data_IF_198015961381
#
_entry.id   IF_198015961381
#
_cell.length_a   1.000
_cell.length_b   1.000
_cell.length_c   1.000
_cell.angle_alpha   90.00
_cell.angle_beta   90.00
_cell.angle_gamma   90.00
#
_symmetry.space_group_name_H-M   'P 1'
#
loop_
_entity.id
_entity.type
_entity.pdbx_description
1 polymer ?
#
# COMPACT_ATOMS: atom_id res chain seq x y z
N UNK A 1 22.54 -1.79 -0.72
CA UNK A 1 22.24 -2.45 0.85
C UNK A 1 21.88 -1.44 1.88
N UNK A 2 20.87 -1.33 2.43
CA UNK A 2 20.66 -0.04 3.48
C UNK A 2 20.32 -0.63 5.28
N UNK A 3 21.21 0.33 6.14
CA UNK A 3 20.78 0.09 7.24
C UNK A 3 20.84 1.08 8.36
N UNK A 4 19.93 0.24 9.32
CA UNK A 4 18.79 1.70 10.41
C UNK A 4 19.57 0.85 11.71
N UNK A 5 19.74 1.87 12.34
CA UNK A 5 19.78 1.63 14.42
C UNK A 5 19.25 1.58 14.89
N UNK A 6 18.54 0.88 16.17
CA UNK A 6 17.42 1.26 17.13
C UNK A 6 18.40 0.55 18.30
N UNK A 7 17.56 1.26 19.28
CA UNK A 7 17.82 1.11 21.01
C UNK A 7 16.86 0.64 21.40
N UNK A 8 17.36 -0.58 22.25
CA UNK A 8 16.20 -0.99 22.91
C UNK A 8 16.32 -0.85 24.44
N UNK A 9 15.41 -0.10 25.41
CA UNK A 9 15.46 -0.46 26.75
C UNK A 9 14.54 -0.68 26.95
N UNK A 10 14.93 -1.86 28.23
CA UNK A 10 13.47 -2.77 28.89
C UNK A 10 13.69 -1.76 30.31
N UNK A 11 12.10 -1.29 30.57
CA UNK A 11 11.96 -0.94 31.37
C UNK A 11 10.90 -2.28 32.65
N UNK A 12 10.80 -2.07 33.54
CA UNK A 12 10.14 -2.81 34.43
C UNK A 12 8.56 -2.06 34.67
N UNK A 13 7.80 -2.45 34.71
CA UNK A 13 6.98 -2.37 35.59
C UNK A 13 6.73 -2.38 36.48
N UNK A 14 6.91 -1.49 37.55
CA UNK A 14 7.12 -1.61 39.06
C UNK A 14 6.06 -2.22 40.35
N UNK A 15 4.86 -2.85 39.16
CA UNK A 15 3.67 -3.53 40.27
C UNK A 15 2.92 -4.29 39.59
N UNK A 16 3.40 -4.69 38.25
CA UNK A 16 2.64 -6.02 37.81
C UNK A 16 3.72 -7.02 37.11
N UNK A 17 5.42 -6.92 37.84
CA UNK A 17 5.99 -8.13 36.91
C UNK A 17 6.67 -7.28 35.16
N UNK A 18 6.05 -7.07 34.84
CA UNK A 18 6.07 -7.10 33.16
C UNK A 18 7.15 -6.20 32.45
N UNK A 19 8.03 -6.71 32.05
CA UNK A 19 9.14 -5.97 30.78
C UNK A 19 8.47 -5.64 30.26
N UNK A 20 8.71 -4.11 29.78
CA UNK A 20 8.23 -3.46 28.56
C UNK A 20 9.13 -3.23 27.99
N UNK A 21 9.44 -3.42 26.29
CA UNK A 21 10.45 -2.83 25.39
C UNK A 21 10.51 -1.60 24.72
N UNK A 22 10.54 -0.83 25.14
CA UNK A 22 10.85 0.35 24.41
C UNK A 22 11.59 0.84 23.37
N UNK A 23 11.40 0.51 21.80
CA UNK A 23 11.79 0.80 20.78
C UNK A 23 12.49 2.17 20.58
N UNK A 24 14.00 2.89 20.15
CA UNK A 24 13.77 4.08 19.88
C UNK A 24 14.67 4.00 18.51
N UNK A 25 14.69 5.22 17.52
CA UNK A 25 15.63 5.46 16.31
C UNK A 25 16.09 6.92 16.92
N UNK A 26 17.55 6.74 16.89
CA UNK A 26 17.71 8.22 17.11
C UNK A 26 16.92 8.79 18.62
N UNK A 27 16.74 9.87 18.70
CA UNK A 27 15.76 10.02 20.04
C UNK A 27 14.42 10.20 19.95
N UNK A 28 13.72 9.45 19.25
CA UNK A 28 12.50 9.09 18.95
C UNK A 28 11.94 8.15 18.88
N UNK A 29 10.97 8.39 19.91
CA UNK A 29 10.30 6.44 20.10
C UNK A 29 9.59 5.60 18.82
N UNK A 30 9.56 4.89 18.73
CA UNK A 30 9.62 4.22 17.78
C UNK A 30 8.87 2.60 17.40
N UNK A 31 7.61 2.01 16.78
CA UNK A 31 7.50 0.79 17.04
C UNK A 31 8.27 -0.08 16.86
N UNK A 32 8.45 -1.28 17.01
CA UNK A 32 9.33 -2.27 16.26
C UNK A 32 10.10 -2.21 15.39
N UNK A 33 11.08 -2.79 14.97
CA UNK A 33 11.61 -2.76 13.49
C UNK A 33 10.43 -3.62 12.39
N UNK A 34 10.06 -5.18 13.08
CA UNK A 34 9.77 -5.47 11.84
C UNK A 34 8.11 -4.90 12.21
N UNK A 35 7.22 -4.47 12.22
CA UNK A 35 6.13 -3.94 12.19
C UNK A 35 6.32 -2.80 11.20
N UNK A 36 6.52 -1.85 10.93
CA UNK A 36 6.85 -0.74 9.89
C UNK A 36 7.88 0.01 8.74
N UNK A 37 8.76 -1.32 9.24
CA UNK A 37 10.18 -0.66 8.07
C UNK A 37 10.07 -1.71 7.26
N UNK A 38 9.79 -0.93 5.62
CA UNK A 38 10.30 -0.92 4.44
C UNK A 38 11.38 -0.57 3.52
N UNK A 39 11.99 -1.47 2.92
CA UNK A 39 13.10 -1.06 1.91
C UNK A 39 12.84 0.32 1.12
N UNK A 40 13.55 1.09 1.38
CA UNK A 40 13.15 2.53 0.57
C UNK A 40 13.73 2.77 -0.19
N UNK A 41 14.15 1.47 -1.39
CA UNK A 41 14.45 1.29 -2.66
C UNK A 41 13.30 0.77 -3.30
N UNK A 42 13.15 -0.12 -2.93
CA UNK A 42 11.86 -1.15 -3.47
C UNK A 42 10.12 -1.50 -2.69
N UNK A 43 10.19 -1.15 -1.89
CA UNK A 43 9.05 -0.65 -0.60
C UNK A 43 8.52 -2.43 -0.01
N UNK A 44 9.84 -3.08 -0.14
CA UNK A 44 9.27 -4.67 0.34
C UNK A 44 9.80 -4.83 1.95
N UNK A 45 8.73 -5.54 2.26
CA UNK A 45 8.58 -5.17 4.19
C UNK A 45 9.72 -6.77 4.23
N UNK A 46 10.57 -7.34 3.47
CA UNK A 46 11.31 -7.97 4.44
C UNK A 46 12.70 -8.09 4.52
N UNK A 47 12.69 -7.71 6.22
CA UNK A 47 13.29 -6.56 6.86
C UNK A 47 14.37 -7.75 7.70
N UNK A 48 15.65 -8.06 7.60
CA UNK A 48 15.90 -8.81 8.72
C UNK A 48 16.77 -8.20 9.79
N UNK A 49 16.68 -8.51 11.14
CA UNK A 49 17.17 -7.69 12.37
C UNK A 49 18.01 -8.41 13.07
N UNK A 50 19.19 -8.07 12.77
CA UNK A 50 20.61 -7.96 13.57
C UNK A 50 20.99 -7.91 15.06
N UNK A 51 21.51 -8.41 15.81
CA UNK A 51 22.28 -8.16 16.80
C UNK A 51 23.24 -6.71 16.56
N UNK A 52 23.70 -5.64 17.65
CA UNK A 52 24.22 -5.25 17.32
C UNK A 52 25.60 -5.76 17.13
N UNK A 53 26.79 -4.78 16.09
CA UNK A 53 28.17 -5.49 15.46
C UNK A 53 28.13 -7.09 14.54
N UNK A 54 26.49 -7.27 14.56
CA UNK A 54 26.75 -8.82 13.93
C UNK A 54 27.55 -8.43 12.21
N UNK A 55 27.18 -7.75 11.74
CA UNK A 55 27.74 -7.57 10.78
C UNK A 55 29.53 -7.15 10.55
N UNK A 56 29.86 -6.57 11.44
CA UNK A 56 31.43 -6.80 11.98
C UNK A 56 31.64 -7.91 12.36
N UNK A 57 31.07 -8.69 12.88
CA UNK A 57 31.58 -10.24 13.08
C UNK A 57 31.24 -11.12 11.60
N UNK A 58 30.38 -11.09 10.89
CA UNK A 58 30.31 -11.42 9.75
C UNK A 58 30.36 -10.82 8.28
N UNK A 59 31.66 -10.47 8.13
CA UNK A 59 31.78 -9.34 6.95
C UNK A 59 31.08 -10.04 5.57
N UNK A 60 31.49 -11.91 5.41
CA UNK A 60 30.91 -12.24 4.34
C UNK A 60 28.90 -12.10 3.95
N UNK A 61 28.38 -12.23 5.59
CA UNK A 61 27.33 -11.90 5.30
C UNK A 61 26.82 -10.12 4.66
N UNK A 62 27.58 -9.16 3.84
CA UNK A 62 27.47 -8.01 3.96
C UNK A 62 27.44 -7.98 2.25
N UNK A 63 26.23 -7.75 1.34
CA UNK A 63 26.34 -7.93 0.17
C UNK A 63 27.34 -7.27 -0.42
N UNK A 64 27.95 -8.53 -1.17
CA UNK A 64 28.92 -8.27 -2.33
C UNK A 64 28.97 -6.80 -2.97
N UNK A 65 30.26 -6.32 -3.34
CA UNK A 65 29.56 -4.80 -4.33
C UNK A 65 28.95 -5.52 -5.78
N UNK A 66 27.36 -4.65 -5.90
CA UNK A 66 27.26 -4.61 -6.93
C UNK A 66 27.71 -5.12 -8.17
N UNK A 67 27.83 -5.81 -9.00
CA UNK A 67 27.79 -6.11 -10.03
C UNK A 67 27.85 -5.59 -11.01
N UNK A 68 28.95 -4.66 -11.65
CA UNK A 68 28.30 -2.94 -12.40
C UNK A 68 27.43 -3.68 -13.52
N UNK A 69 26.47 -2.93 -14.12
CA UNK A 69 25.33 -3.65 -14.83
C UNK A 69 25.35 -3.42 -15.85
N UNK A 70 25.64 -5.30 -16.44
CA UNK A 70 25.66 -5.33 -17.72
C UNK A 70 24.72 -4.85 -18.20
N UNK A 71 25.16 -3.58 -19.43
CA UNK A 71 24.13 -3.00 -20.22
C UNK A 71 23.08 -4.11 -20.75
N UNK A 72 21.84 -4.17 -20.13
CA UNK A 72 21.14 -5.26 -20.66
C UNK A 72 20.44 -4.23 -21.77
N UNK A 73 20.36 -4.40 -22.68
CA UNK A 73 18.99 -3.72 -24.17
C UNK A 73 17.67 -3.87 -23.17
N UNK A 74 16.69 -2.87 -23.24
CA UNK A 74 15.53 -2.70 -22.46
C UNK A 74 14.64 -3.36 -23.21
N UNK A 75 14.17 -4.84 -22.84
CA UNK A 75 13.10 -5.70 -23.09
C UNK A 75 11.82 -4.03 -23.90
N UNK A 76 11.42 -4.45 -25.02
CA UNK A 76 10.35 -3.70 -25.50
C UNK A 76 9.37 -3.29 -24.76
N UNK A 77 8.68 -2.33 -24.34
CA UNK A 77 8.25 -1.75 -23.38
C UNK A 77 6.60 -2.25 -23.78
N UNK A 78 5.86 -3.05 -22.77
CA UNK A 78 4.82 -3.80 -23.06
C UNK A 78 3.52 -2.65 -23.52
N UNK A 79 2.99 -2.64 -24.62
CA UNK A 79 2.22 -1.81 -24.69
C UNK A 79 0.62 -1.97 -24.21
N UNK A 80 0.40 -0.76 -23.94
CA UNK A 80 -0.08 -0.10 -22.39
C UNK A 80 -1.73 -0.30 -23.12
N UNK A 81 -2.62 -1.40 -22.24
CA UNK A 81 -3.69 -1.41 -22.47
C UNK A 81 -4.94 -0.48 -23.26
N UNK A 82 -5.96 -0.32 -24.06
CA UNK A 82 -6.67 0.91 -23.79
C UNK A 82 -7.51 1.07 -22.62
N UNK A 83 -7.44 2.05 -21.53
CA UNK A 83 -8.46 2.59 -20.76
C UNK A 83 -10.10 2.08 -21.59
N UNK A 84 -10.87 1.16 -20.94
CA UNK A 84 -12.33 1.16 -20.92
C UNK A 84 -13.03 2.54 -20.28
N UNK A 85 -13.32 3.64 -20.69
CA UNK A 85 -14.12 4.67 -20.22
C UNK A 85 -15.20 3.94 -19.70
N UNK A 86 -15.88 4.77 -18.39
CA UNK A 86 -16.68 4.51 -17.45
C UNK A 86 -18.08 4.98 -18.43
N UNK A 87 -18.71 5.31 -19.48
CA UNK A 87 -19.25 5.93 -19.97
C UNK A 87 -20.53 4.88 -20.45
N UNK A 88 -20.05 3.54 -20.26
CA UNK A 88 -20.79 2.27 -21.07
C UNK A 88 -21.52 2.05 -19.69
N UNK A 89 -21.01 2.54 -18.22
CA UNK A 89 -21.80 2.28 -16.60
C UNK A 89 -23.12 3.41 -17.08
N UNK A 90 -22.44 4.58 -17.38
CA UNK A 90 -23.19 5.38 -17.26
C UNK A 90 -25.05 5.44 -18.23
N UNK A 91 -24.71 4.74 -18.58
CA UNK A 91 -25.74 4.57 -20.21
C UNK A 91 -26.73 3.00 -19.43
N UNK A 92 -25.58 2.15 -19.20
CA UNK A 92 -26.52 1.14 -18.35
C UNK A 92 -27.58 1.77 -17.20
N UNK A 93 -26.69 2.57 -16.55
CA UNK A 93 -27.86 2.85 -15.65
C UNK A 93 -28.70 4.23 -15.88
N UNK A 94 -28.42 5.31 -16.83
CA UNK A 94 -28.80 6.29 -17.06
C UNK A 94 -30.11 6.00 -17.74
N UNK A 95 -29.83 5.18 -19.08
CA UNK A 95 -31.15 4.62 -19.75
C UNK A 95 -32.65 4.14 -18.72
N UNK A 96 -32.40 3.33 -18.34
CA UNK A 96 -33.75 2.52 -17.51
C UNK A 96 -34.40 3.53 -16.37
N UNK A 97 -33.59 4.49 -16.29
CA UNK A 97 -34.42 5.43 -15.08
C UNK A 97 -35.09 6.20 -16.12
N UNK A 98 -34.68 6.86 -17.13
CA UNK A 98 -34.77 8.10 -17.91
C UNK A 98 -36.21 7.38 -18.90
N UNK A 99 -36.49 5.91 -18.86
CA UNK A 99 -37.38 5.53 -19.80
C UNK A 99 -38.76 5.36 -18.52
N UNK A 100 -38.06 4.78 -17.45
CA UNK A 100 -39.13 4.49 -15.92
C UNK A 100 -40.25 5.78 -15.90
N UNK A 101 -38.90 6.83 -15.97
CA UNK A 101 -40.02 8.67 -15.39
C UNK A 101 -40.35 8.77 -16.30
N UNK A 102 -40.67 8.74 -17.71
CA UNK A 102 -40.98 9.20 -19.18
C UNK A 102 -42.25 7.76 -19.34
N UNK A 103 -42.25 7.05 -18.61
CA UNK A 103 -43.42 6.08 -18.80
C UNK A 103 -44.53 6.45 -17.72
N UNK A 104 -43.82 6.77 -16.13
CA UNK A 104 -44.63 7.16 -15.54
C UNK A 104 -45.29 8.87 -15.80
N UNK A 105 -44.31 9.60 -15.85
CA UNK A 105 -45.03 10.81 -16.63
C UNK A 105 -45.96 10.35 -17.98
N UNK A 106 -46.25 10.13 -18.66
CA UNK A 106 -47.04 9.54 -19.87
C UNK A 106 -48.30 8.94 -18.99
N UNK A 107 -48.35 8.29 -18.63
CA UNK A 107 -49.21 7.07 -17.87
C UNK A 107 -50.20 7.95 -17.05
N UNK A 108 -49.36 9.03 -16.40
CA UNK A 108 -50.23 9.41 -15.66
C UNK A 108 -51.06 11.00 -16.24
N UNK A 109 -50.73 11.20 -17.34
CA UNK A 109 -50.94 12.53 -17.95
C UNK A 109 -52.44 11.59 -18.85
N UNK A 110 -51.99 11.01 -19.14
CA UNK A 110 -53.19 9.97 -19.87
C UNK A 110 -54.43 9.88 -19.41
N UNK A 111 -54.34 9.53 -17.93
CA UNK A 111 -54.94 9.08 -16.48
C UNK A 111 -55.64 10.39 -15.75
N UNK A 112 -54.83 11.79 -16.33
CA UNK A 112 -55.49 12.89 -16.17
C UNK A 112 -56.36 13.45 -17.41
N UNK A 113 -56.18 13.07 -18.27
CA UNK A 113 -56.91 13.43 -19.55
C UNK A 113 -58.49 13.21 -19.41
N UNK A 114 -59.49 13.93 -19.65
CA UNK A 114 -60.74 13.89 -19.50
C UNK A 114 -61.38 13.27 -20.65
N UNK A 115 -62.17 12.11 -20.43
CA UNK A 115 -62.96 11.84 -21.72
C UNK A 115 -63.94 12.82 -22.38
N UNK A 116 -63.44 13.30 -23.54
CA UNK A 116 -64.69 14.07 -23.99
C UNK A 116 -65.70 13.30 -24.79
#
# INVERSE_FOLDING_TARGET
MWEQRYSVRTVSDDHHGGEIRVWKRGSATVQPPWVSVSCPECGAFQVTCLPYGFLSRHPELTAAPEPRPLQLTPPAAPKAAPAVWPTRLLAALGLPVLVFVGYELWHNLVALSPSH
#
